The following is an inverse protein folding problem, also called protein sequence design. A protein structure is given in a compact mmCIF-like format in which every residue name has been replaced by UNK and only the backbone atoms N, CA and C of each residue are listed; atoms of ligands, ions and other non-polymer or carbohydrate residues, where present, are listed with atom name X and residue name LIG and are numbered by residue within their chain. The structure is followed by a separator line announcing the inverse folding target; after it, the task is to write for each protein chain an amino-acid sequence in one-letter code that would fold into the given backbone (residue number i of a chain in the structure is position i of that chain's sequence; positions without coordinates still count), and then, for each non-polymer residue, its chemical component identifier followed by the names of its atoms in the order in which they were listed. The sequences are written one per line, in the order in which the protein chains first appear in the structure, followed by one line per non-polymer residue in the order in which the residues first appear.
data_IF_508286199115
#
_entry.id   IF_508286199115
#
_cell.length_a   1.000
_cell.length_b   1.000
_cell.length_c   1.000
_cell.angle_alpha   90.00
_cell.angle_beta   90.00
_cell.angle_gamma   90.00
#
_symmetry.space_group_name_H-M   'P 1'
#
loop_
_entity.id
_entity.type
_entity.pdbx_description
1 polymer ?
#
# COMPACT_ATOMS: atom_id res chain seq x y z
N UNK A 1 -1.31 -6.05 1.83
CA UNK A 1 -2.50 -6.55 2.99
C UNK A 1 -1.61 -7.29 3.98
N UNK A 2 -0.33 -7.20 4.42
CA UNK A 2 0.02 -7.77 5.28
C UNK A 2 -0.58 -7.30 7.10
N UNK A 3 -0.76 -7.41 8.02
CA UNK A 3 -1.19 -7.85 9.45
C UNK A 3 -0.60 -6.16 9.12
N UNK A 4 0.22 -5.43 9.48
CA UNK A 4 0.74 -4.19 9.76
C UNK A 4 -0.12 -3.32 9.11
N UNK A 5 0.11 -3.72 7.69
CA UNK A 5 -0.50 -2.16 6.88
C UNK A 5 -1.89 -2.45 7.26
N UNK A 6 -2.86 -3.50 6.82
CA UNK A 6 -4.09 -3.06 7.68
C UNK A 6 -4.70 -2.33 8.54
N UNK A 7 -3.75 -2.80 10.20
CA UNK A 7 -3.57 -1.91 11.13
C UNK A 7 -3.67 -0.63 10.89
N UNK A 8 -2.79 -0.11 10.24
CA UNK A 8 -2.27 1.24 9.56
C UNK A 8 -3.16 1.98 8.82
N UNK A 9 -4.09 1.42 7.74
CA UNK A 9 -4.97 1.61 6.76
C UNK A 9 -6.11 1.96 7.60
N UNK A 10 -6.67 0.96 8.69
CA UNK A 10 -7.94 1.51 9.41
C UNK A 10 -7.31 2.47 10.66
N UNK A 11 -6.37 2.79 10.95
CA UNK A 11 -6.02 3.98 11.83
C UNK A 11 -5.77 5.41 10.88
N UNK A 12 -5.69 5.04 9.98
CA UNK A 12 -6.01 6.44 9.56
C UNK A 12 -6.81 6.85 8.54
N UNK A 13 -7.68 5.90 8.29
CA UNK A 13 -9.32 6.15 7.54
C UNK A 13 -10.48 6.19 9.06
N UNK A 14 -9.90 6.34 10.05
CA UNK A 14 -10.67 6.37 11.46
C UNK A 14 -10.13 7.43 11.65
N UNK A 15 -9.01 7.99 11.89
CA UNK A 15 -8.43 8.92 12.49
C UNK A 15 -8.35 10.52 11.89
N UNK A 16 -7.50 10.43 10.40
CA UNK A 16 -7.30 11.26 9.80
C UNK A 16 -8.22 11.58 8.51
N UNK A 17 -9.62 12.29 8.76
CA UNK A 17 -10.84 12.68 8.35
C UNK A 17 -10.06 13.10 6.61
N UNK A 18 -9.06 13.72 6.92
CA UNK A 18 -8.62 14.91 5.68
C UNK A 18 -7.62 14.09 5.29
N UNK A 19 -7.25 12.85 5.05
CA UNK A 19 -6.90 12.09 3.99
C UNK A 19 -7.79 11.81 2.44
N UNK A 20 -6.92 12.71 1.61
CA UNK A 20 -8.38 12.60 0.53
C UNK A 20 -8.24 11.20 0.02
N UNK A 21 -7.03 10.28 -0.32
CA UNK A 21 -6.78 9.41 -0.63
C UNK A 21 -6.12 8.45 -0.38
N UNK A 22 -6.42 7.17 -0.43
CA UNK A 22 -4.88 6.29 0.37
C UNK A 22 -4.77 5.49 -1.47
N UNK A 23 -3.19 5.24 -1.87
CA UNK A 23 -3.23 4.78 -3.06
C UNK A 23 -1.67 3.54 -2.21
N UNK A 24 -2.96 2.04 -2.18
CA UNK A 24 -2.56 1.08 -1.96
C UNK A 24 -1.69 0.28 -3.22
N UNK A 25 -0.57 -0.44 -3.20
CA UNK A 25 0.40 -0.95 -3.94
C UNK A 25 -0.02 -2.55 -3.56
N UNK A 26 -0.63 -3.35 -4.34
CA UNK A 26 -0.93 -4.62 -4.27
C UNK A 26 -0.28 -5.91 -5.47
N UNK A 27 0.20 -6.70 -5.17
CA UNK A 27 0.24 -7.95 -6.23
C UNK A 27 -0.86 -8.29 -6.86
N UNK A 28 -1.33 -8.61 -7.81
CA UNK A 28 -2.37 -9.35 -8.92
C UNK A 28 -2.85 -10.47 -7.66
N UNK A 29 -4.01 -10.64 -8.24
CA UNK A 29 -4.23 -11.98 -7.11
C UNK A 29 -5.09 -12.46 -8.54
N UNK A 30 -5.50 -13.81 -9.07
CA UNK A 30 -6.11 -14.59 -9.86
C UNK A 30 -7.27 -14.27 -9.46
N UNK A 31 -8.30 -14.10 -10.00
CA UNK A 31 -9.69 -14.54 -10.00
C UNK A 31 -10.68 -13.21 -9.32
N UNK A 32 -10.33 -12.29 -8.92
CA UNK A 32 -10.74 -11.28 -7.99
C UNK A 32 -10.21 -9.89 -8.42
N UNK A 33 -11.48 -9.21 -9.14
CA UNK A 33 -11.46 -7.70 -9.08
C UNK A 33 -10.90 -6.86 -7.78
N UNK A 34 -9.96 -5.77 -8.48
CA UNK A 34 -9.57 -4.70 -7.14
C UNK A 34 -10.73 -4.56 -6.57
N UNK A 35 -12.10 -4.24 -6.67
CA UNK A 35 -13.05 -3.90 -5.79
C UNK A 35 -13.59 -4.81 -4.87
N UNK A 36 -13.41 -6.40 -5.17
CA UNK A 36 -13.98 -7.20 -4.37
C UNK A 36 -13.04 -7.53 -3.41
N UNK A 37 -12.06 -7.19 -4.05
CA UNK A 37 -10.54 -7.18 -2.58
C UNK A 37 -10.76 -6.01 -1.63
N UNK A 38 -11.37 -5.29 -2.28
CA UNK A 38 -11.29 -4.22 -1.26
C UNK A 38 -11.91 -4.15 -0.13
N UNK A 39 -13.40 -4.48 -1.00
CA UNK A 39 -14.81 -4.93 0.00
C UNK A 39 -14.80 -5.87 1.06
N UNK A 40 -13.68 -7.28 0.08
CA UNK A 40 -13.80 -8.17 1.02
C UNK A 40 -12.60 -7.97 2.42
N UNK A 41 -11.29 -6.84 2.39
CA UNK A 41 -10.29 -6.43 3.18
C UNK A 41 -11.50 -5.74 4.22
N UNK A 42 -12.19 -4.72 3.55
CA UNK A 42 -12.98 -3.81 4.96
C UNK A 42 -14.46 -4.27 5.46
N UNK A 43 -14.38 -5.90 4.87
CA UNK A 43 -15.90 -6.52 5.73
C UNK A 43 -14.90 -7.40 7.26
N UNK A 44 -13.62 -7.06 7.57
CA UNK A 44 -13.08 -7.88 8.29
C UNK A 44 -13.77 -7.09 9.56
N UNK A 45 -13.40 -8.17 10.54
CA UNK A 45 -13.58 -7.51 12.10
C UNK A 45 -12.88 -6.57 12.29
N UNK A 46 -11.44 -6.37 12.08
CA UNK A 46 -10.26 -5.16 11.81
C UNK A 46 -11.32 -3.85 11.86
N UNK A 47 -12.14 -3.69 10.89
CA UNK A 47 -12.42 -2.10 10.38
C UNK A 47 -14.21 -2.05 10.72
N UNK A 48 -14.90 -3.15 11.37
CA UNK A 48 -16.06 -2.50 12.22
C UNK A 48 -16.25 -1.23 12.61
N UNK A 49 -15.57 -0.89 13.46
CA UNK A 49 -15.52 0.33 14.10
C UNK A 49 -15.46 1.39 13.04
N UNK A 50 -14.45 1.12 12.12
CA UNK A 50 -14.43 2.58 11.19
C UNK A 50 -15.88 2.55 10.35
N UNK A 51 -16.36 1.46 9.74
CA UNK A 51 -17.71 1.32 9.01
C UNK A 51 -18.95 1.93 9.70
N UNK A 52 -18.55 0.94 11.21
CA UNK A 52 -19.95 2.01 12.17
C UNK A 52 -19.74 3.98 12.17
N UNK A 53 -18.49 4.26 12.23
CA UNK A 53 -18.01 5.73 11.53
C UNK A 53 -18.17 6.13 10.78
N UNK A 54 -17.69 5.71 9.59
CA UNK A 54 -18.60 6.11 8.55
C UNK A 54 -19.54 5.98 7.64
N UNK A 55 -20.48 5.24 8.08
CA UNK A 55 -21.52 5.07 7.96
C UNK A 55 -21.88 3.39 6.64
N UNK A 56 -20.62 2.93 6.95
CA UNK A 56 -20.97 2.15 6.09
C UNK A 56 -19.64 1.75 5.13
N UNK A 57 -19.19 0.50 4.11
CA UNK A 57 -18.24 0.26 3.61
C UNK A 57 -17.63 1.09 2.45
N UNK A 58 -19.10 1.72 1.90
CA UNK A 58 -18.97 2.90 0.60
C UNK A 58 -18.08 3.75 0.78
N UNK A 59 -18.43 4.17 1.79
CA UNK A 59 -17.44 5.77 1.78
C UNK A 59 -15.78 5.87 2.05
N UNK A 60 -15.61 4.14 2.77
CA UNK A 60 -14.13 3.67 3.23
C UNK A 60 -13.92 3.40 1.65
N UNK A 61 -14.25 3.22 0.34
CA UNK A 61 -13.62 2.57 -0.31
C UNK A 61 -13.72 3.68 -1.66
N UNK A 62 -14.10 4.70 -1.45
CA UNK A 62 -13.63 5.71 -2.33
C UNK A 62 -12.47 6.41 -1.94
N UNK A 63 -12.26 6.38 -0.99
CA UNK A 63 -11.10 6.65 0.01
C UNK A 63 -9.31 5.84 -0.32
N UNK A 64 -9.80 4.74 -0.83
CA UNK A 64 -8.85 4.24 -1.35
C UNK A 64 -8.67 3.14 -2.67
N UNK A 65 -7.56 3.42 -3.67
CA UNK A 65 -7.24 3.16 -4.82
C UNK A 65 -6.18 2.06 -4.69
N UNK A 66 -6.51 0.49 -5.23
CA UNK A 66 -5.68 -0.02 -5.53
C UNK A 66 -4.73 0.35 -6.83
N UNK A 67 -3.36 0.00 -6.23
CA UNK A 67 -2.21 0.42 -7.56
C UNK A 67 -1.79 -0.91 -7.79
N UNK A 68 -1.54 -1.44 -9.21
CA UNK A 68 -1.37 -3.00 -9.15
C UNK A 68 -0.32 -2.82 -9.36
N UNK A 69 0.61 -3.58 -8.70
CA UNK A 69 2.19 -3.84 -8.53
C UNK A 69 2.80 -4.65 -7.59
N UNK A 70 4.33 -5.10 -8.15
CA UNK A 70 5.47 -5.73 -7.24
C UNK A 70 6.81 -5.08 -6.82
N UNK A 71 6.78 -4.98 -5.61
CA UNK A 71 8.12 -3.61 -5.41
C UNK A 71 9.07 -5.08 -5.66
N UNK A 72 9.25 -6.30 -5.35
CA UNK A 72 10.62 -7.02 -6.13
C UNK A 72 10.34 -7.11 -7.67
N UNK A 73 9.62 -6.72 -8.72
CA UNK A 73 9.60 -6.42 -9.77
C UNK A 73 10.21 -5.18 -10.54
N UNK A 74 11.28 -5.18 -11.17
CA UNK A 74 11.77 -4.26 -12.34
C UNK A 74 10.08 -3.01 -12.42
N UNK A 75 10.88 -1.72 -12.48
CA UNK A 75 9.63 -0.71 -12.54
C UNK A 75 8.12 -0.96 -11.81
N UNK A 76 8.59 -1.54 -10.51
CA UNK A 76 7.21 -2.42 -9.56
C UNK A 76 6.30 -3.17 -10.24
N UNK A 77 6.69 -3.79 -11.51
CA UNK A 77 5.36 -3.91 -12.56
C UNK A 77 3.94 -3.02 -12.30
N UNK A 78 4.17 -2.30 -12.82
CA UNK A 78 3.08 -0.95 -12.28
C UNK A 78 2.89 -0.42 -13.57
N UNK A 79 2.20 -0.19 -14.33
CA UNK A 79 1.55 0.42 -15.28
C UNK A 79 1.87 2.07 -15.19
N UNK A 80 2.11 2.68 -16.59
CA UNK A 80 2.62 4.06 -16.82
C UNK A 80 1.26 4.84 -16.11
N UNK A 81 0.33 4.45 -16.19
CA UNK A 81 -0.91 5.23 -15.62
C UNK A 81 -1.16 5.43 -14.22
N UNK A 82 -0.48 4.15 -13.86
CA UNK A 82 -0.73 4.22 -12.27
C UNK A 82 0.84 5.04 -11.41
N UNK A 83 1.63 5.08 -12.41
CA UNK A 83 2.76 5.25 -12.21
C UNK A 83 2.62 7.25 -11.91
N UNK A 84 1.85 7.57 -13.03
CA UNK A 84 2.02 8.87 -13.21
C UNK A 84 1.19 9.47 -12.28
N UNK A 85 -0.41 8.69 -11.94
CA UNK A 85 -1.29 9.06 -11.04
C UNK A 85 -0.74 9.24 -9.57
N UNK A 86 0.40 8.21 -9.17
CA UNK A 86 1.21 8.46 -7.83
C UNK A 86 2.11 9.65 -7.84
N UNK A 87 2.74 10.09 -9.21
CA UNK A 87 3.46 11.37 -9.38
C UNK A 87 3.05 12.29 -9.27
N UNK A 88 1.77 12.49 -9.48
CA UNK A 88 1.07 14.08 -9.20
C UNK A 88 0.50 13.88 -8.21
N UNK A 89 -0.22 12.64 -7.33
CA UNK A 89 -0.66 13.20 -6.41
C UNK A 89 -0.13 12.87 -4.89
N UNK A 90 0.85 11.90 -4.66
CA UNK A 90 1.09 11.05 -3.16
C UNK A 90 1.65 12.51 -2.82
N UNK A 91 1.76 12.69 -1.29
CA UNK A 91 2.30 13.42 -0.59
C UNK A 91 3.56 12.43 0.12
N UNK A 92 2.85 11.66 0.49
CA UNK A 92 3.25 10.76 2.29
C UNK A 92 3.18 9.27 0.98
N UNK A 93 4.42 8.28 1.41
CA UNK A 93 5.26 7.36 1.10
C UNK A 93 5.43 6.55 2.44
N UNK A 94 4.60 5.46 2.85
CA UNK A 94 4.83 4.91 4.28
C UNK A 94 5.06 3.25 3.08
N UNK A 95 6.69 2.45 3.07
CA UNK A 95 6.74 1.63 2.73
C UNK A 95 6.97 0.57 4.10
N UNK A 96 6.15 -0.60 3.48
CA UNK A 96 6.14 -1.85 4.64
C UNK A 96 6.41 -3.00 3.82
N UNK A 97 6.61 -3.42 2.94
CA UNK A 97 6.12 -4.15 2.14
C UNK A 97 7.65 -4.78 1.99
N UNK A 98 7.60 -5.74 2.95
CA UNK A 98 9.02 -6.44 3.01
C UNK A 98 8.83 -8.51 3.16
N UNK A 99 9.72 -8.98 2.74
CA UNK A 99 9.64 -10.43 3.45
C UNK A 99 10.33 -10.90 4.97
N UNK A 100 9.74 -11.33 5.68
CA UNK A 100 9.81 -11.33 6.88
C UNK A 100 9.97 -12.64 7.50
N UNK A 101 10.53 -13.26 6.62
CA UNK A 101 11.04 -14.99 6.77
C UNK A 101 12.79 -15.11 7.23
N UNK A 102 12.59 -15.54 8.07
CA UNK A 102 14.36 -15.80 8.47
C UNK A 102 14.90 -16.75 7.53
N UNK A 103 13.75 -17.29 6.58
CA UNK A 103 14.48 -19.16 6.11
C UNK A 103 14.18 -18.61 4.42
N UNK A 104 14.04 -17.29 4.27
CA UNK A 104 13.97 -16.79 2.89
C UNK A 104 15.13 -17.36 1.91
N UNK A 105 15.32 -17.58 0.55
CA UNK A 105 16.26 -17.35 0.01
C UNK A 105 17.08 -16.15 -0.42
N UNK A 106 18.13 -15.96 -0.28
CA UNK A 106 19.04 -14.65 -0.02
C UNK A 106 18.53 -13.74 -1.42
N UNK A 107 19.03 -14.75 -2.72
CA UNK A 107 18.25 -13.53 -3.52
C UNK A 107 16.79 -12.86 -3.34
N UNK A 108 15.77 -13.44 -3.03
CA UNK A 108 14.54 -13.27 -3.30
C UNK A 108 14.57 -12.27 -2.28
N UNK A 109 14.99 -12.36 -1.19
CA UNK A 109 15.32 -11.64 0.63
C UNK A 109 15.88 -9.78 -0.20
N UNK A 110 16.66 -9.85 -0.76
CA UNK A 110 17.59 -9.23 -1.48
C UNK A 110 16.67 -7.99 -2.85
N UNK A 111 16.17 -9.19 -3.28
CA UNK A 111 15.08 -8.52 -4.64
C UNK A 111 13.62 -7.49 -4.01
N UNK A 112 13.23 -8.57 -2.87
CA UNK A 112 12.06 -7.86 -1.76
C UNK A 112 12.56 -6.70 -1.30
N UNK A 113 13.17 -6.47 -0.37
CA UNK A 113 13.61 -5.64 0.61
C UNK A 113 14.89 -4.79 0.47
N UNK A 114 15.78 -5.31 -0.20
CA UNK A 114 16.47 -4.23 -0.68
C UNK A 114 15.99 -3.06 -2.43
N UNK A 115 15.96 -4.05 -3.39
CA UNK A 115 15.75 -3.69 -4.73
C UNK A 115 14.42 -3.04 -4.56
N UNK A 116 13.66 -3.91 -4.10
CA UNK A 116 12.18 -3.25 -3.72
C UNK A 116 12.31 -1.73 -2.95
N UNK A 117 12.79 -1.25 -1.89
CA UNK A 117 13.11 -0.29 -1.61
C UNK A 117 13.60 0.05 -2.22
N UNK A 118 15.15 0.00 -2.72
CA UNK A 118 15.61 1.54 -3.96
C UNK A 118 14.14 1.33 -4.97
N UNK A 119 13.87 0.90 -5.57
CA UNK A 119 12.38 1.22 -6.81
C UNK A 119 11.91 2.38 -5.86
N UNK A 120 11.20 2.10 -4.79
CA UNK A 120 9.77 3.08 -4.09
C UNK A 120 10.73 4.03 -3.94
N UNK A 121 12.10 4.00 -3.07
CA UNK A 121 12.75 5.87 -3.41
C UNK A 121 13.14 6.09 -4.58
N UNK A 122 13.28 6.03 -5.90
CA UNK A 122 13.41 6.43 -6.91
C UNK A 122 12.00 6.37 -7.36
N UNK A 123 10.84 6.05 -7.40
CA UNK A 123 9.53 6.81 -7.25
C UNK A 123 9.34 7.82 -6.32
N UNK A 124 9.31 7.46 -5.21
CA UNK A 124 9.62 8.83 -4.57
C UNK A 124 10.08 10.39 -4.81
N UNK A 125 11.43 10.12 -5.03
CA UNK A 125 12.63 11.21 -6.10
C UNK A 125 11.38 11.88 -7.18
N UNK A 126 10.08 11.11 -8.05
CA UNK A 126 10.16 11.35 -8.76
C UNK A 126 8.32 12.07 -8.59
N UNK A 127 8.05 11.87 -7.39
CA UNK A 127 6.55 12.75 -6.85
C UNK A 127 6.78 14.28 -6.62
N UNK A 128 6.01 15.03 -7.06
CA UNK A 128 5.91 16.10 -7.23
C UNK A 128 5.97 17.05 -6.25
N UNK A 129 4.81 16.12 -4.90
CA UNK A 129 4.05 16.61 -3.80
C UNK A 129 4.70 16.21 -2.80
N UNK A 130 5.89 15.03 -3.04
CA UNK A 130 6.29 14.24 -1.68
C UNK A 130 6.85 14.91 -0.62
N UNK A 131 6.24 15.08 0.50
CA UNK A 131 6.65 15.39 2.13
C UNK A 131 7.41 14.83 2.61
N UNK A 132 7.04 13.43 2.81
CA UNK A 132 7.67 12.69 4.01
C UNK A 132 7.62 11.02 3.21
N UNK A 133 9.01 10.42 3.20
CA UNK A 133 8.94 9.30 3.27
C UNK A 133 9.56 8.26 4.50
N UNK A 134 8.61 7.30 4.74
CA UNK A 134 9.04 6.32 5.85
C UNK A 134 8.86 4.98 5.38
N UNK A 135 10.13 4.51 6.20
CA UNK A 135 10.45 3.08 5.94
C UNK A 135 10.42 2.37 7.03
N UNK A 136 9.26 1.06 7.06
CA UNK A 136 9.48 0.32 7.94
C UNK A 136 10.58 -0.67 8.22
N UNK A 137 11.70 -0.80 9.15
CA UNK A 137 12.59 -1.51 9.16
C UNK A 137 12.10 -2.09 10.15
N UNK A 138 13.13 -3.06 10.85
CA UNK A 138 12.93 -3.86 11.96
C UNK A 138 13.96 -3.96 12.88
N UNK A 139 14.41 -4.51 14.31
CA UNK A 139 15.17 -4.12 15.09
C UNK A 139 15.96 -5.31 15.32
N UNK A 140 16.14 -6.58 14.01
CA UNK A 140 16.81 -7.65 13.67
C UNK A 140 17.62 -7.18 12.92
#
# INVERSE_FOLDING_TARGET
TGFLGKVLIEKLLRKCTEIRQIYLLVRPKKGKTPKQRLEELFQGELFEQLRNLRGGVEPILEKVTLISGDVSEPDLAMSEGDRQLLIENVDIIIHAAATIRFDEELKKAVLLNVRGTKLIVELAKTCKKLKLFIHMSTAY
#
